data_IF_450906574381
#
_entry.id   IF_450906574381
#
_cell.length_a   1.000
_cell.length_b   1.000
_cell.length_c   1.000
_cell.angle_alpha   90.00
_cell.angle_beta   90.00
_cell.angle_gamma   90.00
#
_symmetry.space_group_name_H-M   'P 1'
#
loop_
_entity.id
_entity.type
_entity.pdbx_description
1 polymer ?
#
# COMPACT_ATOMS: atom_id res chain seq x y z
N UNK A 1 15.14 24.07 2.60
CA UNK A 1 14.82 22.78 2.88
C UNK A 1 14.03 22.29 2.09
N UNK A 2 13.45 23.18 1.47
CA UNK A 2 12.47 23.19 0.55
C UNK A 2 12.55 22.22 -0.76
N UNK A 3 13.71 22.75 -1.43
CA UNK A 3 14.09 22.38 -2.73
C UNK A 3 14.92 20.54 -2.38
N UNK A 4 15.39 20.38 -1.64
CA UNK A 4 15.68 18.47 -1.35
C UNK A 4 14.36 17.48 -1.07
N UNK A 5 13.50 18.27 -0.38
CA UNK A 5 12.31 17.42 0.02
C UNK A 5 11.22 17.05 -1.53
N UNK A 6 11.00 18.56 -2.06
CA UNK A 6 10.79 18.46 -3.49
C UNK A 6 11.45 17.43 -4.74
N UNK A 7 12.74 17.65 -4.63
CA UNK A 7 13.47 16.76 -5.37
C UNK A 7 13.41 14.73 -4.95
N UNK A 8 13.28 14.83 -4.13
CA UNK A 8 13.61 13.65 -3.23
C UNK A 8 12.04 13.18 -3.74
N UNK A 9 10.87 13.87 -3.64
CA UNK A 9 9.85 13.38 -3.58
C UNK A 9 9.50 12.98 -5.00
N UNK A 10 9.69 13.92 -5.75
CA UNK A 10 9.70 13.18 -7.74
C UNK A 10 10.47 11.94 -7.79
N UNK A 11 11.38 11.22 -6.89
CA UNK A 11 11.96 10.41 -7.25
C UNK A 11 11.45 8.46 -7.22
N UNK A 12 11.28 8.02 -7.83
CA UNK A 12 11.07 6.35 -7.32
C UNK A 12 11.64 6.21 -6.22
N UNK A 13 11.02 5.39 -5.07
CA UNK A 13 11.12 5.04 -3.70
C UNK A 13 12.53 4.53 -3.71
N UNK A 14 12.81 3.62 -4.07
CA UNK A 14 14.13 2.76 -3.97
C UNK A 14 15.30 3.38 -4.68
N UNK A 15 15.50 4.46 -5.38
CA UNK A 15 16.21 5.74 -6.13
C UNK A 15 16.51 6.83 -4.76
N UNK A 16 15.27 7.45 -4.11
CA UNK A 16 15.43 8.16 -2.85
C UNK A 16 15.75 7.75 -1.84
N UNK A 17 15.88 6.19 -1.69
CA UNK A 17 16.25 5.70 -0.48
C UNK A 17 17.74 5.80 -0.50
N UNK A 18 18.23 5.20 -1.89
CA UNK A 18 19.51 4.71 -1.83
C UNK A 18 20.23 6.07 -1.99
N UNK A 19 19.85 7.30 -2.57
CA UNK A 19 20.73 8.25 -2.61
C UNK A 19 20.93 8.91 -1.20
N UNK A 20 19.82 9.02 -0.26
CA UNK A 20 19.75 9.05 0.74
C UNK A 20 20.88 8.32 1.87
N UNK A 21 20.81 7.10 1.77
CA UNK A 21 21.88 6.40 2.64
C UNK A 21 23.32 6.47 1.61
N UNK A 22 23.67 6.60 0.34
CA UNK A 22 24.62 7.37 -0.02
C UNK A 22 25.49 8.59 0.49
N UNK A 23 24.30 9.43 1.04
CA UNK A 23 24.78 10.95 0.81
C UNK A 23 25.23 10.76 2.53
N UNK A 24 24.42 10.18 3.27
CA UNK A 24 25.03 9.71 4.53
C UNK A 24 25.90 8.99 4.67
N UNK A 25 26.44 8.21 4.24
CA UNK A 25 27.54 7.18 3.99
C UNK A 25 28.57 8.07 4.18
N UNK A 26 28.70 8.80 2.85
CA UNK A 26 29.65 10.04 2.55
C UNK A 26 29.86 10.74 3.71
N UNK A 27 29.07 11.49 4.46
CA UNK A 27 28.84 12.19 5.41
C UNK A 27 29.99 11.61 7.05
N UNK A 28 29.27 10.51 6.87
CA UNK A 28 29.79 9.65 8.10
C UNK A 28 31.36 9.42 8.16
N UNK A 29 31.65 8.64 6.82
CA UNK A 29 32.75 8.30 6.38
C UNK A 29 34.07 9.47 6.67
N UNK A 30 32.99 11.00 6.03
CA UNK A 30 34.05 12.43 5.87
C UNK A 30 34.48 12.66 7.66
N UNK A 31 33.64 12.49 8.33
CA UNK A 31 33.46 13.08 9.89
C UNK A 31 34.75 12.01 10.33
N UNK A 32 34.65 10.59 10.53
CA UNK A 32 34.78 9.44 10.63
C UNK A 32 36.36 9.46 10.63
N UNK A 33 36.93 10.21 8.86
CA UNK A 33 38.13 10.43 8.78
C UNK A 33 38.80 11.27 9.60
N UNK A 34 38.30 12.39 9.75
CA UNK A 34 38.32 13.80 10.45
C UNK A 34 38.69 13.28 11.91
N UNK A 35 37.70 12.62 12.66
CA UNK A 35 38.21 12.10 13.80
C UNK A 35 38.97 11.08 13.73
N UNK A 36 39.13 10.51 13.11
CA UNK A 36 40.50 9.08 13.08
C UNK A 36 41.98 10.80 13.11
N UNK A 37 41.68 11.29 12.23
CA UNK A 37 43.06 11.87 11.99
C UNK A 37 43.51 12.83 13.26
N UNK A 38 42.57 13.49 13.51
CA UNK A 38 42.57 14.33 14.49
C UNK A 38 43.35 13.39 15.78
N UNK A 39 42.69 12.43 15.71
CA UNK A 39 42.85 11.79 17.36
C UNK A 39 44.16 11.02 16.90
N UNK A 40 44.53 10.52 16.28
CA UNK A 40 45.63 9.87 15.89
C UNK A 40 47.16 10.84 15.95
N UNK A 41 47.06 12.38 15.61
CA UNK A 41 47.81 13.36 15.68
C UNK A 41 47.85 13.88 17.15
N UNK A 42 46.75 13.77 17.91
CA UNK A 42 46.94 13.81 19.39
C UNK A 42 47.46 12.63 20.41
N UNK A 43 47.17 11.52 19.81
CA UNK A 43 48.11 10.34 20.30
C UNK A 43 49.39 10.76 20.11
N UNK A 44 49.59 10.73 18.95
CA UNK A 44 51.60 11.07 18.50
C UNK A 44 51.75 12.56 18.93
N UNK A 45 51.60 13.38 19.41
CA UNK A 45 51.92 14.34 19.98
C UNK A 45 51.98 14.14 21.46
N UNK A 46 51.08 13.18 22.50
CA UNK A 46 51.36 13.36 23.58
C UNK A 46 52.39 12.37 23.69
N UNK A 47 52.89 11.44 22.81
CA UNK A 47 53.85 10.75 22.61
C UNK A 47 55.46 10.90 22.35
N UNK A 48 55.66 11.70 21.32
CA UNK A 48 56.76 12.83 20.99
C UNK A 48 57.10 13.71 22.58
N UNK A 49 56.06 13.96 23.07
CA UNK A 49 56.34 15.18 24.60
C UNK A 49 56.72 14.07 25.51
N UNK A 50 57.35 12.45 25.41
CA UNK A 50 58.41 11.89 26.63
C UNK A 50 59.79 11.41 25.68
N UNK A 51 60.30 12.28 26.36
CA UNK A 51 61.62 12.51 25.58
C UNK A 51 62.85 11.33 26.81
N UNK A 52 62.32 10.64 27.20
CA UNK A 52 63.02 9.52 27.97
C UNK A 52 63.32 8.29 27.05
N UNK A 53 64.78 8.05 26.69
CA UNK A 53 64.86 6.85 25.87
C UNK A 53 65.20 6.21 26.95
N UNK A 54 64.79 4.75 26.00
CA UNK A 54 65.93 3.31 26.58
C UNK A 54 67.13 3.40 26.04
N UNK A 55 68.44 3.58 26.78
CA UNK A 55 69.46 3.71 26.21
C UNK A 55 69.94 2.27 26.15
N UNK A 56 70.30 1.44 25.35
CA UNK A 56 70.91 0.34 25.09
C UNK A 56 72.29 0.09 25.84
N UNK A 57 72.91 -0.40 26.61
CA UNK A 57 74.33 -0.37 27.31
C UNK A 57 74.73 -1.09 26.04
N UNK A 58 76.17 -0.34 25.97
CA UNK A 58 76.91 -0.54 24.74
C UNK A 58 77.81 -2.09 25.27
N UNK A 59 77.61 -3.03 23.92
CA UNK A 59 77.89 -4.16 23.73
C UNK A 59 79.55 -4.04 23.09
N UNK A 60 80.23 -4.91 24.33
CA UNK A 60 82.17 -5.13 23.87
C UNK A 60 82.08 -6.47 22.38
N UNK A 61 80.99 -6.53 22.02
CA UNK A 61 81.48 -7.33 21.36
C UNK A 61 81.02 -7.58 19.79
N UNK A 62 81.89 -7.74 18.79
CA UNK A 62 81.59 -7.77 17.25
C UNK A 62 80.58 -8.59 16.69
N UNK A 63 79.86 -9.61 16.92
CA UNK A 63 78.50 -10.42 16.98
C UNK A 63 77.51 -9.84 16.24
N UNK A 64 77.40 -10.32 14.96
CA UNK A 64 76.05 -9.84 14.21
C UNK A 64 74.95 -9.63 15.00
N UNK A 65 74.31 -8.25 14.87
CA UNK A 65 73.18 -8.21 15.65
C UNK A 65 71.66 -9.24 15.08
N UNK A 66 71.42 -9.89 15.58
CA UNK A 66 69.93 -10.80 15.43
C UNK A 66 69.23 -9.92 15.89
N UNK A 67 68.97 -8.45 16.45
CA UNK A 67 67.99 -8.09 16.98
C UNK A 67 66.69 -8.30 16.23
N UNK A 68 65.69 -8.93 17.21
CA UNK A 68 64.15 -9.44 16.37
C UNK A 68 63.71 -7.98 16.84
N UNK A 69 63.27 -6.93 16.12
CA UNK A 69 63.20 -5.86 16.29
C UNK A 69 61.35 -6.17 16.15
N UNK A 70 60.72 -5.76 17.51
CA UNK A 70 59.10 -6.03 17.33
C UNK A 70 58.84 -4.71 16.34
N UNK A 71 57.56 -5.33 15.83
CA UNK A 71 57.32 -4.58 15.03
C UNK A 71 56.40 -3.10 15.17
N UNK A 72 56.75 -2.56 16.24
CA UNK A 72 56.45 -1.39 17.27
C UNK A 72 57.10 -0.65 17.87
N UNK A 73 59.14 -1.45 17.70
CA UNK A 73 59.92 -0.85 17.99
C UNK A 73 60.82 0.03 17.36
N UNK A 74 60.77 1.21 17.35
CA UNK A 74 62.02 1.75 16.25
C UNK A 74 63.36 2.45 16.92
N UNK A 75 64.10 2.19 15.71
CA UNK A 75 65.69 2.46 16.42
C UNK A 75 66.19 3.50 16.00
N UNK A 76 66.47 4.37 16.94
CA UNK A 76 66.76 5.68 16.84
C UNK A 76 68.47 6.24 16.88
N UNK A 77 69.46 6.60 16.16
CA UNK A 77 70.58 7.39 16.80
C UNK A 77 70.38 8.31 17.80
N UNK A 78 71.07 8.36 18.84
CA UNK A 78 70.81 8.92 20.14
C UNK A 78 72.24 9.74 20.02
N UNK A 79 72.32 11.35 20.74
CA UNK A 79 73.22 12.27 20.72
C UNK A 79 74.24 11.63 20.74
N UNK A 80 74.97 10.56 21.34
CA UNK A 80 76.17 9.99 21.69
C UNK A 80 76.75 8.82 20.38
N UNK A 81 75.86 8.51 19.54
CA UNK A 81 76.05 7.28 18.55
C UNK A 81 75.78 6.32 19.40
N UNK A 82 75.38 6.40 20.32
CA UNK A 82 74.31 5.00 21.12
C UNK A 82 72.97 5.12 19.84
N UNK A 83 72.91 3.65 19.94
CA UNK A 83 70.99 2.76 19.50
C UNK A 83 70.39 3.16 20.61
N UNK A 84 68.77 3.61 20.62
CA UNK A 84 68.00 4.02 21.40
C UNK A 84 66.62 3.53 20.67
N UNK A 85 66.40 2.74 21.55
CA UNK A 85 65.14 1.86 20.95
C UNK A 85 63.86 2.46 21.79
N UNK A 86 62.96 2.84 20.56
CA UNK A 86 61.44 3.40 21.37
C UNK A 86 60.52 2.67 21.41
N UNK A 87 60.39 2.65 22.24
CA UNK A 87 58.90 1.20 22.28
C UNK A 87 57.74 2.17 22.28
N UNK A 88 56.48 1.77 22.10
CA UNK A 88 55.21 2.69 22.26
C UNK A 88 54.60 2.45 23.16
N UNK A 89 55.24 1.29 23.76
CA UNK A 89 54.88 0.54 25.52
C UNK A 89 55.27 1.10 26.54
N UNK A 90 57.42 1.94 26.42
CA UNK A 90 57.81 2.05 27.20
C UNK A 90 57.43 4.22 27.27
N UNK A 91 57.38 4.35 26.01
CA UNK A 91 56.57 5.44 25.88
C UNK A 91 55.28 5.85 26.46
N UNK A 92 54.34 4.95 26.96
CA UNK A 92 52.84 5.07 27.30
C UNK A 92 52.76 4.51 29.17
N UNK A 93 54.14 3.75 29.55
CA UNK A 93 54.67 4.13 30.78
C UNK A 93 55.12 5.22 31.51
N UNK A 94 55.74 6.46 30.88
CA UNK A 94 56.45 6.93 31.27
C UNK A 94 55.71 8.70 31.33
N UNK A 95 54.48 8.22 30.80
CA UNK A 95 53.21 9.36 30.78
C UNK A 95 53.02 9.64 31.86
N UNK A 96 53.10 11.18 31.81
CA UNK A 96 52.12 11.49 33.59
C UNK A 96 50.21 11.41 33.52
N UNK A 97 49.67 11.11 34.55
CA UNK A 97 48.55 10.04 34.83
C UNK A 97 47.35 11.40 33.93
N UNK A 98 47.53 13.05 33.60
CA UNK A 98 46.99 13.27 32.73
C UNK A 98 46.93 13.11 31.49
N UNK A 99 48.10 12.82 31.08
CA UNK A 99 48.40 12.38 29.07
C UNK A 99 48.62 11.04 29.16
N UNK A 100 47.98 10.34 30.51
CA UNK A 100 47.84 8.76 29.87
C UNK A 100 46.17 8.76 29.78
N UNK A 101 45.34 9.44 30.71
CA UNK A 101 44.06 9.37 30.52
C UNK A 101 43.70 10.03 28.67
N UNK A 102 44.37 10.85 28.53
CA UNK A 102 44.10 11.75 27.25
C UNK A 102 44.67 10.98 26.38
N UNK A 103 45.65 10.06 26.54
CA UNK A 103 45.89 8.72 24.99
C UNK A 103 44.83 7.94 25.40
N UNK A 104 44.75 7.56 26.02
CA UNK A 104 43.96 6.08 26.05
C UNK A 104 41.90 6.75 25.71
N UNK A 105 41.71 8.01 25.73
CA UNK A 105 41.02 8.73 25.63
C UNK A 105 40.61 9.11 24.07
N UNK A 106 41.90 9.26 23.82
CA UNK A 106 42.05 9.46 21.97
C UNK A 106 41.50 8.07 20.78
N UNK A 107 42.29 6.88 22.15
CA UNK A 107 42.33 5.80 21.69
C UNK A 107 40.81 5.21 21.35
N UNK A 108 40.16 5.32 22.72
CA UNK A 108 38.50 5.06 22.88
C UNK A 108 37.88 6.05 21.65
N UNK A 109 38.44 6.81 21.64
CA UNK A 109 37.57 8.20 20.39
C UNK A 109 37.28 7.60 19.22
N UNK A 110 38.65 6.93 18.96
CA UNK A 110 38.90 6.23 17.05
C UNK A 110 37.47 5.03 16.75
N UNK A 111 37.01 4.42 17.94
CA UNK A 111 36.49 3.52 17.78
C UNK A 111 34.82 4.07 18.03
N UNK A 112 34.65 4.58 19.02
CA UNK A 112 33.79 5.02 19.41
C UNK A 112 32.75 5.94 19.02
N UNK A 113 33.37 7.05 18.80
CA UNK A 113 32.80 7.65 17.92
C UNK A 113 32.03 7.90 16.38
N UNK A 114 33.25 6.74 15.39
CA UNK A 114 32.56 6.43 14.42
C UNK A 114 31.49 5.76 14.57
N UNK A 115 31.42 4.71 15.47
CA UNK A 115 30.77 3.62 15.28
C UNK A 115 29.19 4.33 15.65
N UNK A 116 28.90 5.23 16.93
CA UNK A 116 28.29 5.75 17.22
C UNK A 116 27.42 7.19 16.39
N UNK A 117 28.40 8.10 15.39
CA UNK A 117 27.91 8.68 14.80
C UNK A 117 27.18 7.84 12.90
N UNK A 118 27.52 6.02 12.73
CA UNK A 118 26.83 5.15 12.31
C UNK A 118 25.50 5.23 12.41
N UNK A 119 25.13 5.01 14.08
CA UNK A 119 24.10 4.36 14.66
C UNK A 119 22.94 5.55 14.65
N UNK A 120 23.65 6.64 14.74
CA UNK A 120 22.86 7.53 14.92
C UNK A 120 22.50 8.44 13.10
N UNK A 121 23.60 8.43 12.54
CA UNK A 121 23.27 8.36 11.12
C UNK A 121 22.35 7.71 10.33
N UNK A 122 22.01 6.39 10.92
CA UNK A 122 20.96 5.29 9.95
C UNK A 122 19.86 5.16 11.04
N UNK A 123 19.53 5.98 11.75
CA UNK A 123 18.18 6.63 12.69
C UNK A 123 17.82 7.45 12.13
N UNK A 124 18.87 8.88 11.86
CA UNK A 124 18.38 9.68 11.51
C UNK A 124 17.86 9.40 9.76
N UNK A 125 18.73 8.73 8.90
CA UNK A 125 18.19 8.46 7.60
C UNK A 125 17.32 7.56 7.99
N UNK A 126 16.74 6.54 8.38
CA UNK A 126 15.63 5.94 8.72
C UNK A 126 14.11 6.94 9.05
N UNK A 127 13.96 8.05 9.88
CA UNK A 127 13.07 8.63 10.34
C UNK A 127 12.95 9.52 9.15
N UNK A 128 14.32 10.48 8.34
CA UNK A 128 13.61 10.97 7.02
C UNK A 128 12.83 10.42 6.28
N UNK A 129 13.58 9.33 5.74
CA UNK A 129 12.68 8.66 4.74
C UNK A 129 11.24 8.70 4.69
N UNK A 130 11.13 7.71 6.29
CA UNK A 130 9.69 7.33 7.08
C UNK A 130 9.02 9.08 6.44
N UNK A 131 9.53 10.14 6.86
CA UNK A 131 8.69 11.23 7.13
C UNK A 131 8.57 12.02 5.62
N UNK A 132 9.23 12.00 4.79
CA UNK A 132 9.12 12.62 4.02
C UNK A 132 8.28 11.07 2.40
N UNK A 133 9.21 10.12 2.39
CA UNK A 133 8.26 9.67 1.64
C UNK A 133 6.93 8.25 2.06
N UNK A 134 7.29 8.14 3.48
CA UNK A 134 5.97 7.24 3.34
C UNK A 134 5.02 7.95 4.39
N UNK A 135 4.90 8.43 5.40
CA UNK A 135 4.03 9.35 5.94
C UNK A 135 2.85 9.56 5.73
N UNK A 136 2.91 10.62 4.36
CA UNK A 136 1.96 10.95 3.80
C UNK A 136 0.79 10.05 2.96
N UNK A 137 1.41 9.37 2.25
CA UNK A 137 0.83 8.92 1.20
C UNK A 137 -0.22 7.44 2.02
N UNK A 138 0.73 6.97 3.24
CA UNK A 138 0.28 5.83 4.14
C UNK A 138 -0.98 6.32 4.91
N UNK A 139 -0.94 7.37 5.15
CA UNK A 139 -2.06 7.92 5.97
C UNK A 139 -3.45 8.70 5.26
N UNK A 140 -2.84 8.68 3.90
CA UNK A 140 -4.24 9.02 2.99
C UNK A 140 -4.94 7.33 2.67
N UNK A 141 -4.12 6.84 2.81
CA UNK A 141 -4.47 5.12 2.24
C UNK A 141 -4.93 4.80 3.26
N UNK A 142 -4.59 4.82 4.81
CA UNK A 142 -5.61 4.41 5.75
C UNK A 142 -6.81 5.16 6.14
N UNK A 143 -6.82 6.16 5.67
CA UNK A 143 -8.03 7.66 5.69
C UNK A 143 -9.43 6.79 4.55
N UNK A 144 -8.58 6.16 3.51
CA UNK A 144 -9.50 5.88 2.62
C UNK A 144 -10.19 4.58 2.65
N UNK A 145 -9.36 4.06 3.38
CA UNK A 145 -9.54 2.85 3.61
C UNK A 145 -10.82 2.37 4.89
N UNK A 146 -10.83 3.27 5.50
CA UNK A 146 -11.94 3.77 6.72
C UNK A 146 -13.07 4.18 6.04
N UNK A 147 -12.87 5.02 5.35
CA UNK A 147 -14.03 6.03 4.03
C UNK A 147 -14.88 4.55 3.56
N UNK A 148 -14.11 4.09 3.05
CA UNK A 148 -14.56 2.70 2.23
C UNK A 148 -15.44 1.72 2.78
N UNK A 149 -14.78 1.54 4.69
CA UNK A 149 -15.36 0.67 5.38
C UNK A 149 -16.57 1.42 5.69
N UNK A 150 -16.76 2.34 5.64
CA UNK A 150 -17.89 2.86 6.52
C UNK A 150 -19.07 3.50 4.83
N UNK A 151 -18.70 2.94 3.75
CA UNK A 151 -19.71 2.67 2.86
C UNK A 151 -19.10 4.74 1.97
N UNK A 152 -18.55 5.18 2.36
CA UNK A 152 -18.42 6.50 1.62
C UNK A 152 -17.44 6.44 0.82
N UNK A 153 -17.83 6.24 -0.37
CA UNK A 153 -17.18 6.07 -1.57
C UNK A 153 -17.25 7.86 -2.55
N UNK A 154 -17.42 8.61 -1.69
CA UNK A 154 -17.58 10.13 -2.39
C UNK A 154 -16.03 11.29 -1.81
N UNK A 155 -15.46 10.25 -2.52
CA UNK A 155 -13.88 11.27 -2.38
C UNK A 155 -12.97 10.47 -3.69
N UNK A 156 -11.84 11.74 -3.59
CA UNK A 156 -10.85 11.41 -4.48
C UNK A 156 -9.50 10.96 -3.97
N UNK A 157 -8.65 10.15 -4.03
CA UNK A 157 -7.28 9.83 -3.54
C UNK A 157 -6.41 10.82 -4.98
N UNK A 158 -6.26 11.99 -4.25
CA UNK A 158 -5.56 12.64 -5.00
C UNK A 158 -3.86 12.92 -4.27
N UNK A 159 -2.50 11.93 -5.05
CA UNK A 159 -1.38 11.75 -4.22
C UNK A 159 -0.57 11.96 -5.96
N UNK A 160 -0.03 13.51 -6.23
CA UNK A 160 0.76 13.50 -7.28
C UNK A 160 1.82 13.24 -7.55
N UNK A 161 2.63 12.22 -6.63
CA UNK A 161 3.82 11.51 -6.75
C UNK A 161 3.71 10.36 -7.83
N UNK A 162 4.68 10.30 -8.76
CA UNK A 162 4.92 8.98 -9.98
C UNK A 162 5.72 7.54 -9.56
N UNK A 163 6.24 7.84 -7.75
CA UNK A 163 6.39 6.69 -7.06
C UNK A 163 5.50 5.90 -7.62
N UNK A 164 6.02 4.34 -6.60
CA UNK A 164 5.49 2.96 -5.94
C UNK A 164 4.10 3.55 -4.89
N UNK A 165 4.25 4.66 -3.95
CA UNK A 165 3.11 4.96 -3.43
C UNK A 165 2.09 5.69 -3.82
N UNK A 166 2.50 6.15 -5.29
CA UNK A 166 2.02 6.87 -6.00
C UNK A 166 0.88 6.03 -7.06
N UNK A 167 1.25 4.61 -7.29
CA UNK A 167 0.49 3.80 -8.16
C UNK A 167 -0.20 3.16 -7.13
N UNK A 168 0.03 3.04 -5.85
CA UNK A 168 -0.70 2.21 -4.61
C UNK A 168 -2.08 2.87 -4.47
N UNK A 169 -1.81 4.56 -4.56
CA UNK A 169 -2.91 4.75 -4.33
C UNK A 169 -3.66 5.34 -5.33
N UNK A 170 -3.18 5.37 -6.83
CA UNK A 170 -3.83 4.70 -7.99
C UNK A 170 -4.95 3.67 -8.15
N UNK A 171 -4.02 2.63 -7.64
CA UNK A 171 -4.99 1.21 -7.52
C UNK A 171 -5.83 1.28 -6.57
N UNK A 172 -5.85 1.97 -5.32
CA UNK A 172 -6.77 2.48 -4.39
C UNK A 172 -8.20 2.74 -4.84
N UNK A 173 -7.96 4.21 -5.52
CA UNK A 173 -8.64 5.20 -6.11
C UNK A 173 -9.65 4.46 -6.76
N UNK A 174 -8.94 3.62 -8.18
CA UNK A 174 -9.52 2.49 -8.83
C UNK A 174 -10.50 1.92 -8.61
N UNK A 175 -9.95 0.55 -7.43
CA UNK A 175 -11.10 0.09 -6.70
C UNK A 175 -12.50 0.45 -6.04
N UNK A 176 -11.72 1.88 -5.20
CA UNK A 176 -12.93 2.53 -4.69
C UNK A 176 -14.10 3.10 -5.80
N UNK A 177 -13.21 3.62 -7.21
CA UNK A 177 -14.28 3.76 -8.45
C UNK A 177 -14.87 2.66 -8.61
N UNK A 178 -14.72 1.48 -8.84
CA UNK A 178 -15.09 0.23 -9.00
C UNK A 178 -16.67 -0.12 -8.05
N UNK A 179 -16.14 0.16 -6.56
CA UNK A 179 -17.35 -0.21 -5.91
C UNK A 179 -18.34 0.63 -5.76
N UNK A 180 -18.08 2.30 -5.97
CA UNK A 180 -18.93 3.18 -6.36
C UNK A 180 -19.66 2.64 -7.74
N UNK A 181 -18.80 2.42 -8.81
CA UNK A 181 -19.89 2.29 -9.75
C UNK A 181 -21.14 0.76 -9.39
N UNK A 182 -20.29 0.02 -8.77
CA UNK A 182 -21.03 -1.24 -8.72
C UNK A 182 -22.13 -1.28 -7.69
N UNK A 183 -21.87 -0.45 -6.92
CA UNK A 183 -23.32 0.40 -5.89
C UNK A 183 -24.13 0.75 -6.41
N UNK A 184 -24.19 1.69 -7.97
CA UNK A 184 -24.91 2.63 -8.32
C UNK A 184 -25.80 1.42 -9.24
N UNK A 185 -24.81 0.31 -9.37
CA UNK A 185 -25.82 -0.54 -10.49
C UNK A 185 -26.78 -0.96 -10.06
N UNK A 186 -25.86 -1.73 -8.61
CA UNK A 186 -26.79 -2.32 -7.58
C UNK A 186 -28.39 -1.52 -6.79
N UNK A 187 -27.97 -0.30 -6.83
CA UNK A 187 -29.17 0.13 -6.57
C UNK A 187 -30.33 0.47 -7.41
N UNK A 188 -29.97 0.89 -8.57
CA UNK A 188 -30.20 0.79 -10.32
C UNK A 188 -31.10 -0.51 -10.34
N UNK A 189 -30.64 -1.48 -9.77
CA UNK A 189 -31.48 -2.77 -10.21
C UNK A 189 -32.52 -3.05 -8.89
N UNK A 190 -32.29 -2.55 -7.64
CA UNK A 190 -32.91 -2.48 -6.69
C UNK A 190 -34.49 -1.69 -6.86
N UNK A 191 -34.30 -0.63 -7.39
CA UNK A 191 -35.21 0.27 -7.85
C UNK A 191 -35.89 -0.22 -9.16
N UNK A 192 -35.14 -0.73 -9.95
CA UNK A 192 -36.20 -1.26 -11.22
C UNK A 192 -37.09 -2.36 -10.44
N UNK A 193 -36.42 -3.29 -9.56
CA UNK A 193 -37.23 -4.89 -9.34
C UNK A 193 -38.33 -3.78 -8.35
N UNK A 194 -37.96 -2.59 -7.48
CA UNK A 194 -39.51 -2.50 -6.89
C UNK A 194 -40.43 -1.94 -7.84
N UNK A 195 -40.11 -1.15 -8.68
CA UNK A 195 -41.04 -0.98 -9.78
C UNK A 195 -41.56 -1.95 -10.14
N UNK A 196 -40.92 -2.64 -10.86
CA UNK A 196 -41.45 -3.75 -11.34
C UNK A 196 -42.66 -4.91 -10.06
N UNK A 197 -42.30 -4.55 -8.78
CA UNK A 197 -42.94 -5.72 -7.65
C UNK A 197 -44.34 -4.60 -7.44
N UNK A 198 -44.32 -3.43 -7.77
CA UNK A 198 -45.13 -2.27 -7.13
C UNK A 198 -46.52 -2.37 -8.75
N UNK A 199 -45.82 -2.88 -9.99
CA UNK A 199 -46.73 -2.79 -11.33
C UNK A 199 -47.24 -4.11 -10.99
N UNK A 200 -46.56 -5.15 -10.78
CA UNK A 200 -47.53 -6.72 -10.54
C UNK A 200 -48.39 -6.54 -9.31
N UNK A 201 -48.30 -5.95 -7.75
CA UNK A 201 -49.12 -5.65 -7.48
C UNK A 201 -50.38 -4.87 -7.33
N UNK A 202 -50.24 -3.90 -8.46
CA UNK A 202 -50.96 -3.10 -8.85
C UNK A 202 -52.01 -4.32 -10.04
N UNK A 203 -51.26 -5.09 -10.70
CA UNK A 203 -52.19 -5.82 -11.80
C UNK A 203 -52.74 -6.63 -11.52
N UNK A 204 -52.38 -7.10 -10.09
CA UNK A 204 -52.71 -8.40 -9.90
C UNK A 204 -54.43 -7.89 -8.96
N UNK A 205 -54.21 -6.79 -8.52
CA UNK A 205 -54.96 -6.26 -7.41
C UNK A 205 -56.59 -6.55 -8.27
N UNK A 206 -56.59 -5.44 -9.55
CA UNK A 206 -58.43 -5.43 -10.55
C UNK A 206 -58.49 -7.13 -10.82
N UNK A 207 -58.04 -8.12 -11.25
CA UNK A 207 -58.64 -9.49 -11.34
C UNK A 207 -59.01 -10.39 -10.27
N UNK A 208 -58.60 -9.88 -9.03
CA UNK A 208 -58.97 -10.00 -7.81
C UNK A 208 -59.76 -9.39 -7.42
N UNK A 209 -60.23 -8.38 -7.19
CA UNK A 209 -60.94 -7.24 -6.74
C UNK A 209 -62.16 -7.40 -7.40
N UNK A 210 -62.31 -7.56 -8.95
CA UNK A 210 -63.44 -8.49 -9.71
C UNK A 210 -64.18 -9.45 -9.25
N UNK A 211 -62.79 -10.42 -8.89
CA UNK A 211 -63.43 -12.08 -8.72
C UNK A 211 -64.14 -12.04 -6.93
N UNK A 212 -63.46 -11.30 -5.81
CA UNK A 212 -64.10 -10.86 -4.56
C UNK A 212 -65.46 -10.42 -4.98
N UNK A 213 -65.60 -9.30 -5.86
CA UNK A 213 -67.37 -8.90 -6.12
C UNK A 213 -67.62 -9.69 -6.49
N UNK A 214 -67.77 -10.60 -7.67
CA UNK A 214 -68.32 -11.45 -8.03
C UNK A 214 -69.04 -12.64 -6.65
N UNK A 215 -67.80 -13.34 -6.52
CA UNK A 215 -68.23 -14.17 -5.34
C UNK A 215 -69.03 -14.10 -4.11
N UNK A 216 -68.86 -12.16 -3.73
CA UNK A 216 -69.83 -11.96 -2.42
C UNK A 216 -71.32 -11.30 -3.39
N UNK A 217 -71.36 -11.12 -4.57
CA UNK A 217 -72.78 -11.11 -4.99
C UNK A 217 -73.64 -12.52 -5.15
N UNK A 218 -72.77 -13.81 -5.94
CA UNK A 218 -73.58 -15.12 -5.36
C UNK A 218 -73.68 -15.46 -4.22
N UNK A 219 -72.56 -15.27 -3.23
CA UNK A 219 -73.16 -15.38 -2.03
C UNK A 219 -73.68 -15.21 -0.95
N UNK A 220 -74.20 -13.85 -1.75
CA UNK A 220 -75.71 -13.09 -0.75
C UNK A 220 -76.81 -13.55 -1.50
N UNK A 221 -76.95 -13.46 -2.87
CA UNK A 221 -78.12 -13.50 -3.61
C UNK A 221 -78.67 -15.07 -4.12
N UNK A 222 -77.33 -16.14 -3.57
CA UNK A 222 -78.32 -17.55 -4.14
C UNK A 222 -79.17 -18.28 -3.41
N UNK A 223 -78.17 -17.95 -2.11
CA UNK A 223 -79.48 -18.28 -0.60
C UNK A 223 -80.50 -17.40 -0.84
N UNK A 224 -80.85 -16.86 -1.04
CA UNK A 224 -82.16 -15.71 -1.02
C UNK A 224 -83.37 -15.94 -2.35
N UNK A 225 -82.51 -17.11 -3.61
CA UNK A 225 -83.21 -17.20 -4.54
C UNK A 225 -83.39 -16.19 -5.82
N UNK A 226 -82.96 -14.73 -5.25
CA UNK A 226 -82.69 -13.47 -6.02
C UNK A 226 -81.98 -13.28 -7.13
N UNK A 227 -81.47 -14.41 -8.11
CA UNK A 227 -80.87 -14.62 -9.30
C UNK A 227 -81.49 -15.53 -10.11
N UNK A 228 -81.92 -15.13 -11.63
CA UNK A 228 -81.78 -15.95 -12.48
C UNK A 228 -80.58 -16.64 -12.92
N UNK A 229 -81.53 -18.06 -13.20
CA UNK A 229 -80.43 -18.79 -13.70
C UNK A 229 -79.35 -18.02 -15.12
N UNK A 230 -79.65 -17.57 -16.35
CA UNK A 230 -79.01 -17.05 -16.73
C UNK A 230 -77.88 -16.00 -16.40
N UNK A 231 -78.24 -15.14 -15.39
CA UNK A 231 -77.30 -14.54 -14.24
C UNK A 231 -76.33 -14.66 -13.47
N UNK A 232 -76.82 -16.08 -13.35
CA UNK A 232 -76.13 -17.26 -12.16
C UNK A 232 -74.94 -17.73 -13.13
N UNK A 233 -75.12 -18.06 -14.75
CA UNK A 233 -74.48 -18.12 -15.52
C UNK A 233 -73.43 -17.50 -16.18
N UNK A 234 -73.71 -15.98 -15.91
CA UNK A 234 -72.77 -14.83 -16.64
C UNK A 234 -72.09 -14.64 -15.71
N UNK A 235 -72.42 -14.65 -14.44
CA UNK A 235 -71.52 -14.23 -13.25
C UNK A 235 -70.24 -15.38 -13.16
N UNK A 236 -70.89 -16.69 -13.38
CA UNK A 236 -69.76 -17.62 -13.33
C UNK A 236 -68.65 -17.64 -14.27
N UNK A 237 -68.95 -17.22 -15.48
CA UNK A 237 -68.70 -16.98 -16.92
C UNK A 237 -67.45 -15.49 -16.31
N UNK A 238 -67.93 -15.12 -16.11
CA UNK A 238 -66.84 -13.53 -15.68
C UNK A 238 -66.04 -13.61 -14.67
N UNK A 239 -66.10 -14.71 -13.78
CA UNK A 239 -65.23 -15.47 -12.69
C UNK A 239 -64.35 -16.18 -13.45
N UNK A 240 -65.03 -17.16 -13.97
CA UNK A 240 -63.85 -17.93 -14.63
C UNK A 240 -63.00 -16.85 -15.65
N UNK A 241 -63.21 -16.25 -16.81
CA UNK A 241 -62.92 -15.02 -16.97
C UNK A 241 -61.00 -13.93 -16.16
N UNK A 242 -61.99 -13.41 -15.48
CA UNK A 242 -61.20 -13.09 -14.06
C UNK A 242 -60.05 -14.36 -13.99
N UNK A 243 -60.08 -15.31 -13.87
CA UNK A 243 -58.98 -16.87 -13.11
C UNK A 243 -58.13 -16.74 -14.76
N UNK A 244 -59.00 -16.75 -15.18
CA UNK A 244 -57.87 -17.16 -16.78
C UNK A 244 -56.92 -15.70 -17.17
N UNK A 245 -57.47 -14.62 -16.87
CA UNK A 245 -56.63 -13.59 -16.92
C UNK A 245 -55.36 -13.73 -15.59
N UNK A 246 -55.89 -14.04 -14.61
CA UNK A 246 -54.59 -14.06 -13.47
C UNK A 246 -53.46 -15.38 -13.70
N UNK A 247 -54.32 -16.42 -14.08
CA UNK A 247 -52.94 -17.20 -14.50
C UNK A 247 -52.32 -17.17 -15.84
N UNK A 248 -52.83 -16.33 -16.65
CA UNK A 248 -51.97 -15.83 -17.89
C UNK A 248 -50.39 -14.39 -17.35
N UNK A 249 -51.40 -13.91 -16.23
CA UNK A 249 -50.16 -12.85 -15.88
C UNK A 249 -49.57 -13.42 -14.92
N UNK A 250 -49.59 -14.52 -14.20
CA UNK A 250 -48.88 -15.53 -13.80
C UNK A 250 -47.76 -16.16 -14.35
N UNK A 251 -48.00 -16.33 -15.27
CA UNK A 251 -47.68 -17.18 -16.39
C UNK A 251 -45.96 -15.78 -17.30
N UNK A 252 -47.33 -14.78 -17.84
CA UNK A 252 -46.07 -13.93 -17.97
C UNK A 252 -44.82 -12.86 -17.33
N UNK A 253 -45.29 -13.39 -15.92
CA UNK A 253 -44.67 -12.54 -14.69
C UNK A 253 -43.20 -14.15 -14.54
N UNK A 254 -43.15 -15.00 -14.72
CA UNK A 254 -42.63 -16.38 -14.54
C UNK A 254 -41.74 -16.15 -15.77
N UNK A 255 -41.99 -15.84 -17.12
CA UNK A 255 -41.20 -15.77 -18.54
C UNK A 255 -40.22 -14.77 -18.18
N UNK A 256 -40.74 -13.32 -17.37
CA UNK A 256 -40.03 -12.44 -17.45
C UNK A 256 -38.97 -12.97 -16.38
N UNK A 257 -38.88 -13.93 -15.34
CA UNK A 257 -38.06 -14.16 -14.16
C UNK A 257 -37.33 -15.21 -14.70
N UNK A 258 -37.23 -16.19 -15.68
CA UNK A 258 -36.39 -16.83 -16.50
C UNK A 258 -35.94 -16.47 -17.74
N UNK A 259 -36.27 -15.25 -18.21
CA UNK A 259 -35.41 -14.39 -19.00
C UNK A 259 -34.38 -13.70 -18.47
N UNK A 260 -34.35 -13.48 -17.26
CA UNK A 260 -33.20 -12.98 -16.18
C UNK A 260 -31.94 -13.67 -15.74
N UNK A 261 -32.83 -14.90 -15.81
CA UNK A 261 -31.73 -16.56 -15.73
C UNK A 261 -30.59 -16.70 -16.63
N UNK A 262 -31.20 -16.41 -17.97
CA UNK A 262 -30.45 -16.69 -19.13
C UNK A 262 -28.93 -15.80 -19.15
N UNK A 263 -28.21 -16.55 -19.08
CA UNK A 263 -26.93 -16.02 -19.32
C UNK A 263 -26.26 -15.46 -20.79
N UNK A 264 -26.34 -13.79 -21.00
CA UNK A 264 -26.34 -13.35 -22.12
C UNK A 264 -24.74 -13.61 -22.28
N UNK A 265 -24.43 -14.06 -23.66
CA UNK A 265 -23.31 -14.15 -24.23
C UNK A 265 -23.11 -13.54 -25.12
N UNK A 266 -22.36 -12.46 -25.02
CA UNK A 266 -22.30 -11.51 -26.11
C UNK A 266 -21.85 -11.85 -27.73
N UNK A 267 -22.08 -11.86 -28.60
CA UNK A 267 -21.38 -12.34 -29.79
C UNK A 267 -20.97 -11.60 -30.75
N UNK A 268 -19.82 -11.60 -31.45
CA UNK A 268 -19.97 -10.48 -32.47
C UNK A 268 -20.23 -11.12 -33.57
N UNK A 269 -21.34 -10.41 -34.53
CA UNK A 269 -22.07 -11.14 -35.48
C UNK A 269 -22.57 -9.68 -36.68
N UNK A 270 -22.01 -10.11 -37.67
CA UNK A 270 -22.43 -8.91 -38.75
C UNK A 270 -23.73 -8.75 -39.19
N UNK A 271 -24.12 -7.61 -38.96
CA UNK A 271 -24.67 -6.71 -39.12
C UNK A 271 -26.15 -7.27 -40.50
N UNK A 272 -25.58 -7.53 -41.07
CA UNK A 272 -26.35 -8.13 -42.50
C UNK A 272 -26.44 -9.21 -42.34
N UNK A 273 -26.04 -10.27 -41.38
CA UNK A 273 -26.30 -11.30 -41.55
C UNK A 273 -27.71 -11.70 -40.52
N UNK A 274 -28.02 -11.06 -39.45
CA UNK A 274 -28.35 -10.73 -38.18
C UNK A 274 -29.74 -10.25 -39.07
N UNK A 275 -29.74 -9.32 -40.24
CA UNK A 275 -31.07 -8.80 -40.20
C UNK A 275 -31.83 -9.75 -41.30
N UNK A 276 -30.61 -10.81 -41.95
CA UNK A 276 -30.81 -11.48 -43.16
C UNK A 276 -31.80 -12.52 -43.13
N UNK A 277 -31.58 -13.27 -41.36
CA UNK A 277 -31.68 -13.81 -40.66
C UNK A 277 -33.00 -13.48 -40.05
N UNK A 278 -33.32 -12.73 -39.45
CA UNK A 278 -34.79 -12.07 -38.38
C UNK A 278 -36.23 -11.91 -40.02
N UNK A 279 -35.40 -11.02 -41.40
CA UNK A 279 -36.13 -11.10 -42.65
C UNK A 279 -37.19 -12.56 -42.56
N UNK A 280 -36.40 -13.48 -42.89
CA UNK A 280 -36.59 -15.35 -43.01
C UNK A 280 -37.67 -15.73 -42.59
N UNK A 281 -37.22 -15.22 -40.93
CA UNK A 281 -38.19 -15.85 -39.90
C UNK A 281 -39.79 -14.80 -40.01
N UNK A 282 -39.49 -13.60 -40.02
CA UNK A 282 -40.88 -12.86 -40.41
C UNK A 282 -41.56 -13.30 -41.54
N UNK A 283 -40.85 -13.47 -42.59
CA UNK A 283 -41.17 -13.73 -43.85
C UNK A 283 -42.55 -15.02 -43.87
N UNK A 284 -41.85 -15.88 -43.07
CA UNK A 284 -42.72 -17.62 -42.18
C UNK A 284 -43.28 -16.95 -41.58
N UNK A 285 -43.75 -16.03 -40.73
CA UNK A 285 -44.46 -15.96 -39.79
C UNK A 285 -45.67 -14.92 -40.33
N UNK A 286 -45.17 -13.65 -41.18
CA UNK A 286 -46.90 -13.45 -41.99
C UNK A 286 -47.20 -14.05 -43.41
N UNK A 287 -47.24 -15.16 -43.48
CA UNK A 287 -47.45 -16.78 -44.46
C UNK A 287 -48.56 -16.99 -43.45
N UNK A 288 -48.46 -17.53 -42.16
CA UNK A 288 -49.46 -18.15 -41.13
C UNK A 288 -50.91 -16.75 -40.67
#
# INVERSE_FOLDING_TARGET
>A
MGKIKHWLRSMPLRRAFVSLVLVMAVLVAGISAATIFTCVNVQNHILESVTDYQVLPPQETEDEYNLVIADDEQIVPGENGQLVILSTEYQIANLSDTQRVAYYAAKAAVVLVPTLLFVLGTIFCAWMFYSIKLKQPLSLLLQSADRISQSDLDFCLDYPASDEMGELCRAMDTMRAALLKNNQETWAMMEERRKLSASIAHDLRTPITVMKGYTEYLSHNVPLGRISEDKLMDTIHNLSLATDRLEQYANQVREIQAMDAIPVKPTACSLREFFEEQEDEYTVLAQQ
#
